data_IF_601500796694
#
_entry.id   IF_601500796694
#
_cell.length_a   1.000
_cell.length_b   1.000
_cell.length_c   1.000
_cell.angle_alpha   90.00
_cell.angle_beta   90.00
_cell.angle_gamma   90.00
#
_symmetry.space_group_name_H-M   'P 1'
#
loop_
_entity.id
_entity.type
_entity.pdbx_description
1 polymer ?
#
# COMPACT_ATOMS: atom_id res chain seq x y z
N UNK A 1 -20.47 -21.50 -7.72
CA UNK A 1 -19.22 -21.74 -7.64
C UNK A 1 -18.20 -21.48 -7.28
N UNK A 2 -17.17 -21.56 -6.00
CA UNK A 2 -16.37 -21.12 -5.39
C UNK A 2 -15.45 -20.74 -6.21
N UNK A 3 -14.81 -19.52 -6.44
CA UNK A 3 -13.95 -18.99 -6.73
C UNK A 3 -12.84 -19.04 -6.25
N UNK A 4 -11.73 -20.08 -6.78
CA UNK A 4 -10.65 -20.38 -6.27
C UNK A 4 -9.47 -19.63 -6.10
N UNK A 5 -9.43 -18.61 -4.92
CA UNK A 5 -8.58 -17.52 -4.86
C UNK A 5 -7.27 -18.30 -4.48
N UNK A 6 -6.23 -17.49 -5.76
CA UNK A 6 -4.58 -18.48 -5.70
C UNK A 6 -3.58 -17.42 -5.38
N UNK A 7 -3.75 -16.32 -4.93
CA UNK A 7 -2.58 -15.45 -4.48
C UNK A 7 -2.97 -15.37 -3.02
N UNK A 8 -1.49 -14.90 -2.53
CA UNK A 8 -1.27 -15.51 -1.34
C UNK A 8 -0.02 -14.31 -1.15
N UNK A 9 -0.31 -12.75 -0.82
CA UNK A 9 0.23 -11.66 -0.48
C UNK A 9 0.75 -11.47 0.82
N UNK A 10 2.00 -11.31 0.73
CA UNK A 10 2.95 -10.90 2.04
C UNK A 10 3.45 -9.58 1.76
N UNK A 11 3.14 -8.53 2.71
CA UNK A 11 3.64 -6.96 2.61
C UNK A 11 4.21 -7.02 3.81
N UNK A 12 5.66 -6.10 3.71
CA UNK A 12 6.40 -6.04 4.78
C UNK A 12 6.35 -4.21 4.83
N UNK A 13 5.61 -3.56 5.77
CA UNK A 13 5.62 -2.20 5.83
C UNK A 13 6.68 -1.75 6.91
N UNK A 14 8.09 -1.68 6.19
CA UNK A 14 9.26 -1.57 7.23
C UNK A 14 9.00 0.50 7.41
N UNK A 15 9.99 0.85 8.08
CA UNK A 15 9.95 2.27 8.63
C UNK A 15 10.32 3.21 7.62
N UNK A 16 10.80 2.82 6.54
CA UNK A 16 11.41 3.99 5.29
C UNK A 16 10.85 3.05 4.08
N UNK A 17 10.88 1.70 4.16
CA UNK A 17 10.49 0.94 2.73
C UNK A 17 9.40 0.21 3.07
N UNK A 18 8.90 -0.21 1.89
CA UNK A 18 7.69 -1.18 1.83
C UNK A 18 8.27 -2.27 0.72
N UNK A 19 7.93 -3.46 1.31
CA UNK A 19 8.19 -4.39 0.11
C UNK A 19 7.10 -5.67 0.10
N UNK A 20 6.93 -5.86 -1.25
CA UNK A 20 6.01 -6.81 -1.49
C UNK A 20 6.32 -8.16 -1.71
N UNK A 21 5.81 -8.98 -1.83
CA UNK A 21 6.06 -10.23 -2.93
C UNK A 21 4.40 -11.60 -2.25
N UNK A 22 4.57 -11.85 -3.69
CA UNK A 22 3.20 -13.16 -3.73
C UNK A 22 3.57 -14.43 -4.15
N UNK A 23 3.31 -14.94 -3.83
CA UNK A 23 3.11 -16.65 -4.24
C UNK A 23 1.45 -16.74 -5.09
N UNK A 24 1.58 -17.48 -6.35
CA UNK A 24 0.79 -17.55 -6.99
C UNK A 24 0.52 -19.40 -7.03
N UNK A 25 -0.37 -19.29 -6.64
CA UNK A 25 -0.76 -21.03 -6.28
C UNK A 25 -1.16 -21.94 -7.64
N UNK A 26 -1.94 -20.84 -8.74
CA UNK A 26 -2.21 -21.71 -10.49
C UNK A 26 -0.85 -21.69 -10.93
N UNK A 27 0.11 -21.06 -10.67
CA UNK A 27 1.46 -21.17 -11.68
C UNK A 27 2.57 -21.72 -10.57
N UNK A 28 2.30 -21.40 -9.43
CA UNK A 28 3.14 -22.44 -8.50
C UNK A 28 4.45 -21.41 -7.88
N UNK A 29 4.53 -19.87 -8.57
CA UNK A 29 5.76 -19.17 -8.83
C UNK A 29 5.43 -18.45 -7.05
N UNK A 30 6.36 -17.81 -6.51
CA UNK A 30 6.70 -16.85 -5.97
C UNK A 30 7.61 -15.49 -6.60
N UNK A 31 7.18 -14.04 -6.33
CA UNK A 31 7.89 -13.40 -7.02
C UNK A 31 7.56 -12.26 -5.75
N UNK A 32 9.01 -11.31 -6.22
CA UNK A 32 8.95 -10.08 -5.31
C UNK A 32 8.40 -8.83 -6.45
N UNK A 33 8.00 -7.60 -5.48
CA UNK A 33 7.52 -6.88 -6.84
C UNK A 33 8.60 -6.00 -6.73
N UNK A 34 9.48 -5.53 -8.39
CA UNK A 34 10.09 -4.47 -8.47
C UNK A 34 9.68 -3.32 -8.57
N UNK A 35 9.65 -2.05 -8.16
CA UNK A 35 9.22 -0.82 -8.85
C UNK A 35 9.87 -0.24 -9.77
N UNK A 36 11.19 -0.79 -10.39
CA UNK A 36 11.93 -0.23 -11.42
C UNK A 36 11.83 -1.22 -12.34
N UNK A 37 11.03 -1.15 -14.10
CA UNK A 37 11.21 -2.54 -14.90
C UNK A 37 12.89 -2.80 -15.40
N UNK A 38 13.48 -3.48 -15.08
CA UNK A 38 14.83 -3.56 -15.48
C UNK A 38 16.11 -3.25 -14.52
N UNK A 39 15.39 -3.24 -13.35
CA UNK A 39 16.55 -3.01 -12.70
C UNK A 39 15.85 -3.83 -11.08
N UNK A 40 16.49 -4.47 -10.31
CA UNK A 40 16.12 -5.20 -8.99
C UNK A 40 15.84 -4.42 -8.10
N UNK A 41 15.23 -3.91 -8.33
CA UNK A 41 14.68 -2.76 -6.26
C UNK A 41 13.29 -2.98 -5.91
N UNK A 42 13.33 -4.29 -4.89
CA UNK A 42 12.28 -4.86 -4.47
C UNK A 42 11.89 -3.96 -3.25
N UNK A 43 12.42 -2.53 -3.00
CA UNK A 43 12.23 -1.87 -2.18
C UNK A 43 11.57 -0.74 -2.45
N UNK A 44 10.48 -0.33 -2.29
CA UNK A 44 9.62 0.65 -1.99
C UNK A 44 9.64 1.87 -1.00
N UNK A 45 9.62 2.78 -1.35
CA UNK A 45 9.75 4.60 -0.50
C UNK A 45 8.23 3.89 0.12
N UNK A 46 8.16 4.25 1.30
CA UNK A 46 7.06 3.81 2.15
C UNK A 46 5.84 4.99 2.24
N UNK A 47 5.94 6.03 1.04
CA UNK A 47 5.79 7.92 1.50
C UNK A 47 4.55 7.36 0.39
N UNK A 48 3.39 8.75 0.64
CA UNK A 48 2.24 8.66 0.28
C UNK A 48 2.22 10.43 -0.15
N UNK A 49 1.86 10.73 -1.44
CA UNK A 49 1.58 12.14 -1.72
C UNK A 49 0.64 12.11 -2.43
N UNK A 50 -0.57 13.53 -2.15
CA UNK A 50 -1.52 14.10 -2.68
C UNK A 50 -1.64 14.91 -3.94
N UNK A 51 -1.64 14.78 -5.30
CA UNK A 51 -1.39 15.89 -5.88
C UNK A 51 -2.94 16.69 -6.45
N UNK A 52 -3.07 18.09 -6.13
CA UNK A 52 -4.02 18.97 -6.03
C UNK A 52 -4.44 19.10 -7.38
N UNK A 53 -3.90 18.68 -8.25
CA UNK A 53 -4.62 19.55 -9.77
C UNK A 53 -5.13 18.24 -10.36
N UNK A 54 -4.52 17.11 -9.96
CA UNK A 54 -5.46 15.95 -10.27
C UNK A 54 -6.74 15.12 -9.32
N UNK A 55 -6.11 15.55 -7.75
CA UNK A 55 -7.07 14.58 -6.99
C UNK A 55 -7.12 13.40 -6.87
N UNK A 56 -6.02 12.83 -6.63
CA UNK A 56 -5.48 11.81 -6.71
C UNK A 56 -4.24 11.20 -5.60
N UNK A 57 -3.86 10.67 -5.14
CA UNK A 57 -2.29 9.80 -4.43
C UNK A 57 -1.35 9.16 -5.09
N UNK A 58 -0.53 9.63 -5.17
CA UNK A 58 0.73 9.04 -5.50
C UNK A 58 1.58 8.20 -4.12
N UNK A 59 2.25 7.08 -4.76
CA UNK A 59 2.92 6.18 -3.36
C UNK A 59 4.16 5.69 -3.77
N UNK A 60 5.31 5.07 -2.74
CA UNK A 60 6.17 4.85 -3.68
C UNK A 60 7.28 5.83 -4.11
N UNK A 61 8.10 5.45 -5.51
CA UNK A 61 8.67 6.48 -6.51
C UNK A 61 8.28 7.71 -6.57
N UNK A 62 6.85 7.32 -7.02
CA UNK A 62 5.99 8.40 -7.64
C UNK A 62 5.55 9.75 -6.92
N UNK A 63 5.65 8.98 -5.47
CA UNK A 63 5.40 10.15 -4.23
C UNK A 63 6.48 11.11 -4.49
N UNK A 64 7.49 10.37 -4.08
CA UNK A 64 8.68 11.36 -4.39
C UNK A 64 8.92 12.31 -5.33
N UNK A 65 8.81 11.73 -6.41
CA UNK A 65 8.47 12.13 -7.67
C UNK A 65 7.51 13.47 -7.61
N UNK A 66 6.39 13.35 -7.64
CA UNK A 66 5.18 14.37 -7.63
C UNK A 66 5.59 15.17 -6.57
N UNK A 67 6.14 14.12 -5.43
CA UNK A 67 5.72 15.89 -4.30
C UNK A 67 6.78 16.83 -4.65
N UNK A 68 7.97 16.71 -5.23
CA UNK A 68 8.64 18.01 -5.91
C UNK A 68 7.98 19.01 -6.89
N UNK A 69 6.76 18.41 -7.72
CA UNK A 69 6.27 18.87 -8.43
C UNK A 69 5.23 20.38 -8.09
N UNK A 70 4.31 21.08 -9.38
CA UNK A 70 3.61 22.04 -8.73
C UNK A 70 2.48 21.30 -8.19
N UNK A 71 1.98 21.17 -7.15
CA UNK A 71 0.53 20.62 -6.62
C UNK A 71 0.69 19.64 -6.11
N UNK A 72 2.01 18.83 -5.88
CA UNK A 72 2.24 18.03 -5.07
C UNK A 72 2.66 18.38 -3.41
N UNK A 73 1.72 17.52 -2.90
CA UNK A 73 1.81 17.07 -1.36
C UNK A 73 2.17 16.16 -0.60
N UNK A 74 3.54 16.14 -0.32
CA UNK A 74 3.86 14.99 0.81
C UNK A 74 3.29 14.78 2.00
N UNK A 75 2.42 13.75 1.93
CA UNK A 75 1.76 13.58 3.51
C UNK A 75 2.39 12.72 4.36
N UNK A 76 3.27 12.09 3.96
CA UNK A 76 4.20 11.50 4.95
C UNK A 76 4.62 10.02 4.55
N UNK A 77 5.37 9.17 5.60
CA UNK A 77 5.41 7.55 5.45
C UNK A 77 4.70 7.18 6.16
N UNK A 78 4.07 5.83 5.63
CA UNK A 78 3.02 5.18 6.16
C UNK A 78 3.22 4.57 7.33
N UNK A 79 4.57 3.78 7.81
CA UNK A 79 4.68 3.26 8.98
C UNK A 79 4.64 4.19 10.46
N UNK A 80 4.81 5.42 9.84
CA UNK A 80 4.81 6.69 10.96
C UNK A 80 2.79 7.26 11.13
N UNK A 81 1.97 7.32 9.52
CA UNK A 81 1.01 7.74 9.53
C UNK A 81 0.15 6.65 10.28
N UNK A 82 0.62 5.47 10.05
CA UNK A 82 -0.61 4.06 10.84
C UNK A 82 -0.01 3.81 12.25
N UNK A 83 0.70 4.34 13.03
CA UNK A 83 1.01 5.19 14.36
C UNK A 83 -0.32 6.27 14.96
N UNK A 84 -0.79 6.83 14.22
CA UNK A 84 -1.43 8.17 14.45
C UNK A 84 -2.77 7.40 14.85
N UNK A 85 -3.41 7.89 16.02
CA UNK A 85 -5.13 8.26 16.22
C UNK A 85 -5.75 9.03 15.81
N UNK A 86 -5.25 10.16 15.39
CA UNK A 86 -5.56 11.40 15.04
C UNK A 86 -5.58 11.50 13.52
N UNK A 87 -6.84 11.84 13.26
CA UNK A 87 -7.07 12.42 11.92
C UNK A 87 -6.14 13.45 11.01
N UNK A 88 -5.89 12.77 9.62
CA UNK A 88 -4.54 13.67 9.04
C UNK A 88 -5.39 14.43 8.27
N UNK A 89 -4.65 15.75 8.23
CA UNK A 89 -5.73 16.85 7.44
C UNK A 89 -4.77 16.95 5.22
N UNK A 90 -5.32 16.56 4.79
CA UNK A 90 -4.84 16.66 3.47
C UNK A 90 -5.96 17.11 2.47
N UNK A 91 -5.42 18.46 2.07
CA UNK A 91 -6.24 19.74 1.34
C UNK A 91 -7.73 19.87 1.34
N UNK A 92 -7.59 20.31 2.74
CA UNK A 92 -8.56 20.98 3.43
C UNK A 92 -9.28 19.84 3.72
N UNK A 93 -9.23 19.05 3.56
CA UNK A 93 -10.17 16.87 4.12
C UNK A 93 -9.73 16.48 4.78
N UNK A 94 -10.18 16.26 6.29
CA UNK A 94 -9.63 15.42 7.46
C UNK A 94 -9.79 13.59 6.76
N UNK A 95 -8.36 13.36 6.72
CA UNK A 95 -8.55 12.00 6.63
C UNK A 95 -7.67 10.89 7.42
N UNK A 96 -8.46 9.39 8.18
CA UNK A 96 -8.05 8.94 9.11
C UNK A 96 -6.84 8.77 8.24
N UNK A 97 -5.46 7.84 9.62
CA UNK A 97 -4.66 6.94 9.28
C UNK A 97 -4.89 5.60 8.28
N UNK A 98 -6.20 4.89 8.32
CA UNK A 98 -6.14 3.58 7.80
C UNK A 98 -6.94 4.04 5.87
N UNK A 99 -7.47 5.05 6.04
CA UNK A 99 -7.72 5.32 5.14
C UNK A 99 -6.49 5.95 3.69
N UNK A 100 -5.49 6.61 4.41
CA UNK A 100 -4.24 7.03 3.67
C UNK A 100 -3.61 5.89 3.63
N UNK A 101 -3.37 4.62 4.80
CA UNK A 101 -3.14 3.15 4.05
C UNK A 101 -3.48 2.60 3.11
N UNK A 102 -4.90 2.27 3.16
CA UNK A 102 -5.93 1.83 1.87
C UNK A 102 -5.45 2.55 0.69
N UNK A 103 -5.28 3.77 0.49
CA UNK A 103 -4.74 4.84 -0.70
C UNK A 103 -3.28 4.22 -1.28
N UNK A 104 -2.64 4.07 -0.07
CA UNK A 104 -1.43 3.46 -0.47
C UNK A 104 -1.24 2.00 -1.14
N UNK A 105 -1.96 0.97 -0.18
CA UNK A 105 -1.97 -0.44 -0.65
C UNK A 105 -2.75 -0.51 -1.93
N UNK A 106 -3.60 0.35 -2.23
CA UNK A 106 -4.17 0.22 -3.73
C UNK A 106 -3.08 0.18 -4.80
N UNK A 107 -2.49 1.37 -4.79
CA UNK A 107 -1.47 2.31 -5.42
C UNK A 107 -0.62 1.30 -5.38
N UNK A 108 -0.23 0.93 -4.31
CA UNK A 108 1.23 0.19 -4.63
C UNK A 108 1.40 -1.68 -4.83
N UNK A 109 -0.06 -2.00 -4.90
CA UNK A 109 -0.46 -3.27 -5.27
C UNK A 109 -0.89 -3.30 -6.81
N UNK A 110 -1.20 -2.06 -7.45
CA UNK A 110 -1.18 -1.61 -9.22
C UNK A 110 0.06 -2.12 -9.63
N UNK A 111 1.37 -2.07 -9.22
CA UNK A 111 2.88 -2.30 -9.83
C UNK A 111 2.74 -3.81 -10.26
N UNK A 112 2.15 -4.54 -9.48
CA UNK A 112 2.32 -5.95 -9.38
C UNK A 112 1.74 -6.36 -10.72
N UNK A 113 0.70 -5.54 -11.71
CA UNK A 113 -0.04 -6.20 -12.58
C UNK A 113 -0.91 -7.20 -12.39
N UNK A 114 -1.27 -7.35 -11.83
CA UNK A 114 -2.54 -8.80 -11.77
C UNK A 114 -3.68 -7.62 -11.68
N UNK A 115 -4.45 -8.82 -12.77
CA UNK A 115 -5.47 -8.21 -12.80
C UNK A 115 -6.63 -8.94 -11.59
N UNK A 116 -7.56 -7.95 -11.47
CA UNK A 116 -8.64 -8.21 -9.88
C UNK A 116 -8.18 -8.83 -8.75
N UNK A 117 -6.88 -8.04 -8.11
CA UNK A 117 -5.85 -8.92 -7.34
C UNK A 117 -6.98 -9.04 -6.21
N UNK A 118 -7.70 -8.05 -5.92
CA UNK A 118 -8.49 -8.30 -4.40
C UNK A 118 -9.31 -9.23 -4.12
N UNK A 119 -10.21 -9.75 -5.52
CA UNK A 119 -11.12 -11.27 -5.51
C UNK A 119 -9.95 -12.45 -5.74
N UNK A 120 -8.82 -12.30 -5.98
CA UNK A 120 -7.78 -13.37 -6.29
C UNK A 120 -6.99 -13.76 -4.60
N UNK A 121 -7.27 -12.52 -4.10
CA UNK A 121 -6.47 -12.22 -3.30
C UNK A 121 -6.70 -13.74 -1.98
N UNK A 122 -6.04 -15.03 -1.64
CA UNK A 122 -6.80 -15.68 -0.68
C UNK A 122 -6.39 -15.47 0.88
N UNK A 123 -5.03 -14.67 0.90
CA UNK A 123 -4.38 -14.23 2.21
C UNK A 123 -3.27 -13.32 2.20
N UNK A 124 -3.52 -12.02 2.85
CA UNK A 124 -2.85 -11.01 2.62
C UNK A 124 -2.07 -11.24 4.33
N UNK A 125 -0.98 -10.71 4.02
CA UNK A 125 -0.20 -10.96 5.44
C UNK A 125 0.66 -9.69 5.11
N UNK A 126 0.39 -8.65 6.33
CA UNK A 126 1.24 -7.38 6.50
C UNK A 126 2.06 -7.76 8.06
N UNK A 127 3.23 -6.90 7.74
CA UNK A 127 4.28 -7.07 8.89
C UNK A 127 5.21 -6.15 8.79
N UNK A 128 5.35 -5.35 10.29
CA UNK A 128 5.88 -4.15 10.69
C UNK A 128 7.18 -4.51 11.95
N UNK A 129 8.06 -3.53 11.71
CA UNK A 129 9.13 -3.32 13.12
C UNK A 129 7.92 -3.01 13.87
N UNK A 130 7.95 -3.65 15.70
CA UNK A 130 7.54 -2.90 17.08
C UNK A 130 5.87 -2.89 16.45
N UNK A 131 5.26 -3.73 16.31
CA UNK A 131 4.06 -3.67 15.60
C UNK A 131 3.11 -3.96 16.81
N UNK A 132 2.32 -2.26 16.97
CA UNK A 132 1.49 -1.98 18.04
C UNK A 132 0.18 -2.29 17.85
N UNK A 133 -0.71 -2.99 19.10
CA UNK A 133 -1.68 -2.79 18.90
C UNK A 133 -2.86 -1.59 17.73
N UNK A 134 -1.92 -0.55 17.82
CA UNK A 134 -3.19 0.52 16.85
C UNK A 134 -2.82 0.43 15.91
N UNK A 135 -1.15 -0.39 15.34
CA UNK A 135 -0.81 -0.48 13.82
C UNK A 135 -1.87 -1.58 13.17
N UNK A 136 -2.01 -2.50 14.08
CA UNK A 136 -2.76 -3.69 14.02
C UNK A 136 -4.55 -3.28 13.25
N UNK A 137 -4.50 -2.52 14.22
CA UNK A 137 -6.42 -1.97 14.19
C UNK A 137 -6.49 -1.48 12.56
N UNK A 138 -5.14 -0.44 12.48
CA UNK A 138 -5.29 0.88 11.00
C UNK A 138 -4.97 -0.29 10.02
N UNK A 139 -4.16 -1.43 9.91
CA UNK A 139 -3.84 -2.41 8.65
C UNK A 139 -5.39 -2.88 8.43
N UNK A 140 -5.99 -3.45 9.52
CA UNK A 140 -7.30 -4.41 9.01
C UNK A 140 -8.48 -3.66 8.61
N UNK A 141 -8.37 -2.47 9.20
CA UNK A 141 -9.20 -0.66 8.30
C UNK A 141 -8.71 -0.56 6.88
N UNK A 142 -7.76 -0.74 6.91
CA UNK A 142 -6.97 -0.54 5.65
C UNK A 142 -7.30 -1.64 4.64
N UNK A 143 -6.98 -2.47 5.12
CA UNK A 143 -7.42 -4.08 4.19
C UNK A 143 -8.64 -4.12 3.80
N UNK A 144 -9.96 -3.49 4.63
CA UNK A 144 -11.32 -3.62 4.39
C UNK A 144 -11.50 -2.41 3.46
N UNK A 145 -10.98 -1.35 3.68
CA UNK A 145 -11.07 -0.26 2.83
C UNK A 145 -10.58 -0.36 1.48
N UNK A 146 -9.91 -0.94 1.49
CA UNK A 146 -8.93 -1.53 -0.03
C UNK A 146 -9.77 -2.75 -0.68
N UNK A 147 -10.93 -3.07 0.08
CA UNK A 147 -11.88 -3.89 -0.32
C UNK A 147 -11.33 -5.63 -0.45
N UNK A 148 -10.38 -5.65 0.75
CA UNK A 148 -10.04 -6.98 0.86
C UNK A 148 -10.78 -7.76 1.68
N UNK A 149 -11.23 -9.08 1.60
CA UNK A 149 -12.01 -9.88 2.49
C UNK A 149 -13.79 -8.97 2.54
N UNK A 150 -14.13 -8.08 1.78
CA UNK A 150 -15.47 -7.75 2.28
C UNK A 150 -16.53 -8.79 1.83
#
# INVERSE_FOLDING_TARGET
MNEIRDLIIGIDIGKEYTQICYYDRKAEEARSLSMKVGASQYEAPGCICYRTDHGDYCVGLEAEYFAREKGGIMIGNIYDICQKEEKIQVSGEEKEPAELLAHFLRGILKFLGIQDIVKNTRCLCITSPELSTLQVRNYQKACSLAGFFT
#
